data_IF_286516180106
#
_entry.id   IF_286516180106
#
_cell.length_a   1.000
_cell.length_b   1.000
_cell.length_c   1.000
_cell.angle_alpha   90.00
_cell.angle_beta   90.00
_cell.angle_gamma   90.00
#
_symmetry.space_group_name_H-M   'P 1'
#
loop_
_entity.id
_entity.type
_entity.pdbx_description
1 polymer ?
#
# COMPACT_ATOMS: atom_id res chain seq x y z
N UNK A 1 18.33 -7.31 14.44
CA UNK A 1 17.48 -7.28 12.91
C UNK A 1 18.46 -6.86 11.91
N UNK A 2 18.32 -7.94 11.17
CA UNK A 2 19.71 -7.75 9.93
C UNK A 2 18.93 -6.25 9.65
N UNK A 3 19.77 -5.14 8.97
CA UNK A 3 19.37 -4.25 8.23
C UNK A 3 18.37 -4.49 6.71
N UNK A 4 17.23 -4.14 7.25
CA UNK A 4 16.67 -4.40 6.08
C UNK A 4 17.04 -3.30 4.45
N UNK A 5 16.80 -3.94 3.50
CA UNK A 5 17.28 -3.68 2.25
C UNK A 5 16.78 -2.23 1.73
N UNK A 6 17.65 -1.15 1.07
CA UNK A 6 17.82 -0.24 0.86
C UNK A 6 16.20 -0.18 0.36
N UNK A 7 15.12 0.40 0.27
CA UNK A 7 13.81 0.87 0.06
C UNK A 7 13.27 0.96 -1.68
N UNK A 8 14.97 1.47 -1.99
CA UNK A 8 15.15 2.36 -3.22
C UNK A 8 15.80 0.62 -4.35
N UNK A 9 16.55 0.09 -4.16
CA UNK A 9 16.91 -1.04 -4.83
C UNK A 9 16.19 -2.23 -4.96
N UNK A 10 14.91 -2.81 -3.66
CA UNK A 10 14.11 -3.76 -4.45
C UNK A 10 13.23 -3.48 -5.03
N UNK A 11 12.80 -2.04 -5.11
CA UNK A 11 11.48 -1.44 -6.10
C UNK A 11 12.16 -1.75 -7.37
N UNK A 12 13.43 -1.61 -7.72
CA UNK A 12 14.01 -1.73 -9.32
C UNK A 12 13.92 -2.78 -9.84
N UNK A 13 13.31 -3.89 -9.16
CA UNK A 13 13.42 -5.58 -9.74
C UNK A 13 11.87 -6.03 -10.13
N UNK A 14 11.01 -4.91 -8.96
CA UNK A 14 9.66 -5.87 -8.63
C UNK A 14 8.87 -4.75 -8.44
N UNK A 15 7.74 -4.74 -9.51
CA UNK A 15 6.74 -3.72 -9.70
C UNK A 15 5.36 -4.78 -9.11
N UNK A 16 5.47 -3.87 -8.28
CA UNK A 16 4.10 -4.56 -7.02
C UNK A 16 2.59 -3.41 -7.97
N UNK A 17 1.75 -3.95 -8.42
CA UNK A 17 0.42 -3.30 -8.64
C UNK A 17 -0.77 -3.58 -7.23
N UNK A 18 -0.83 -2.56 -6.53
CA UNK A 18 -2.09 -2.93 -5.97
C UNK A 18 -3.22 -2.61 -6.06
N UNK A 19 -4.02 -3.10 -5.66
CA UNK A 19 -5.50 -3.27 -6.09
C UNK A 19 -5.97 -2.99 -7.56
N UNK A 20 -4.89 -3.60 -8.46
CA UNK A 20 -4.74 -3.99 -9.85
C UNK A 20 -6.68 -5.01 -9.97
N UNK A 21 -6.98 -5.89 -9.61
CA UNK A 21 -8.33 -6.40 -9.54
C UNK A 21 -9.29 -6.35 -8.19
N UNK A 22 -10.51 -6.13 -8.49
CA UNK A 22 -11.35 -6.53 -7.04
C UNK A 22 -12.67 -6.89 -7.68
N UNK A 23 -13.29 -7.20 -6.88
CA UNK A 23 -14.60 -7.77 -6.79
C UNK A 23 -15.32 -6.67 -7.13
N UNK A 24 -15.49 -5.55 -7.28
CA UNK A 24 -16.38 -4.22 -7.07
C UNK A 24 -16.86 -4.40 -8.74
N UNK A 25 -18.33 -3.78 -8.70
CA UNK A 25 -19.17 -3.66 -10.56
C UNK A 25 -17.64 -2.94 -11.24
N UNK A 26 -17.62 -1.78 -10.33
CA UNK A 26 -16.89 -0.95 -11.64
C UNK A 26 -15.63 -1.26 -12.25
N UNK A 27 -14.61 -1.73 -11.05
CA UNK A 27 -13.28 -2.98 -11.54
C UNK A 27 -14.42 -3.94 -12.49
N UNK A 28 -14.93 -4.74 -12.46
CA UNK A 28 -15.32 -5.64 -13.01
C UNK A 28 -15.48 -5.76 -14.63
N UNK A 29 -16.12 -4.29 -14.73
CA UNK A 29 -16.58 -3.48 -15.56
C UNK A 29 -15.46 -3.11 -16.53
N UNK A 30 -14.49 -2.98 -15.54
CA UNK A 30 -13.58 -2.08 -16.35
C UNK A 30 -12.23 -3.10 -16.61
N UNK A 31 -12.23 -4.74 -16.44
CA UNK A 31 -11.28 -5.26 -16.67
C UNK A 31 -10.99 -5.46 -18.22
N UNK A 32 -12.47 -5.80 -19.00
CA UNK A 32 -12.58 -5.98 -20.20
C UNK A 32 -11.95 -4.61 -21.17
N UNK A 33 -11.86 -3.62 -20.80
CA UNK A 33 -10.67 -2.48 -21.49
C UNK A 33 -9.40 -2.08 -21.06
N UNK A 34 -9.28 -3.55 -19.55
CA UNK A 34 -7.58 -3.39 -19.59
C UNK A 34 -7.08 -4.36 -20.39
N UNK A 35 -7.76 -5.56 -21.48
CA UNK A 35 -7.64 -6.78 -21.65
C UNK A 35 -7.62 -6.10 -23.60
N UNK A 36 -7.93 -4.95 -23.75
CA UNK A 36 -7.90 -4.31 -25.33
C UNK A 36 -6.33 -4.46 -25.51
N UNK A 37 -5.56 -5.27 -26.19
CA UNK A 37 -4.43 -4.97 -26.58
C UNK A 37 -4.45 -4.14 -27.71
N UNK A 38 -5.45 -3.42 -28.55
CA UNK A 38 -4.72 -1.55 -29.42
C UNK A 38 -4.87 -0.93 -27.67
N UNK A 39 -5.34 -1.05 -26.93
CA UNK A 39 -5.33 0.40 -25.62
C UNK A 39 -3.78 -0.28 -24.92
N UNK A 40 -3.74 -1.33 -24.46
CA UNK A 40 -2.83 -1.83 -23.73
C UNK A 40 -1.30 -2.26 -24.53
N UNK A 41 -0.79 -2.35 -25.69
CA UNK A 41 0.37 -3.15 -26.70
C UNK A 41 1.11 -3.97 -25.89
N UNK A 42 2.01 -2.94 -25.11
CA UNK A 42 2.98 -2.97 -24.35
C UNK A 42 2.77 -4.31 -23.04
N UNK A 43 1.97 -4.18 -22.80
CA UNK A 43 1.51 -5.21 -21.37
C UNK A 43 0.93 -6.06 -21.89
N UNK A 44 0.05 -6.57 -22.95
CA UNK A 44 -0.03 -7.73 -23.91
C UNK A 44 1.22 -8.72 -23.99
N UNK A 45 2.09 -7.45 -24.50
CA UNK A 45 3.77 -7.98 -25.15
C UNK A 45 4.60 -8.57 -23.89
N UNK A 46 4.50 -7.78 -22.50
CA UNK A 46 4.96 -8.49 -21.66
C UNK A 46 3.85 -9.28 -21.07
N UNK A 47 3.21 -9.48 -20.77
CA UNK A 47 2.63 -10.72 -20.22
C UNK A 47 2.49 -11.88 -20.80
N UNK A 48 2.95 -12.12 -22.43
CA UNK A 48 3.09 -13.03 -23.04
C UNK A 48 4.44 -13.88 -22.88
N UNK A 49 5.65 -12.70 -22.19
CA UNK A 49 6.81 -13.41 -21.31
C UNK A 49 7.33 -14.04 -20.39
N UNK A 50 5.70 -13.32 -19.58
CA UNK A 50 5.91 -13.55 -18.38
C UNK A 50 5.18 -15.16 -18.17
N UNK A 51 5.56 -15.80 -17.18
CA UNK A 51 4.56 -17.27 -16.52
C UNK A 51 4.58 -16.57 -15.14
N UNK A 52 3.28 -17.19 -14.93
CA UNK A 52 2.43 -16.87 -13.14
C UNK A 52 4.40 -17.76 -12.26
N UNK A 53 4.95 -16.89 -11.65
CA UNK A 53 5.34 -17.76 -10.47
C UNK A 53 5.29 -18.20 -9.44
N UNK A 54 4.29 -17.64 -8.63
CA UNK A 54 3.82 -17.73 -7.37
C UNK A 54 2.43 -17.05 -7.19
N UNK A 55 1.00 -17.80 -6.65
CA UNK A 55 0.21 -17.61 -6.45
C UNK A 55 0.14 -17.31 -4.77
N UNK A 56 -0.17 -15.88 -4.18
CA UNK A 56 -0.62 -15.54 -2.99
C UNK A 56 -1.86 -15.57 -2.70
N UNK A 57 -3.01 -15.71 -2.04
CA UNK A 57 -4.05 -16.02 -1.97
C UNK A 57 -4.79 -14.68 -0.61
N UNK A 58 -5.12 -14.05 -0.86
CA UNK A 58 -5.91 -13.12 0.16
C UNK A 58 -7.13 -13.79 0.89
N UNK A 59 -6.81 -13.30 1.71
CA UNK A 59 -7.99 -13.83 2.98
C UNK A 59 -8.52 -12.37 3.65
N UNK A 60 -9.85 -12.22 3.91
CA UNK A 60 -10.90 -10.97 3.93
C UNK A 60 -10.63 -10.22 5.46
N UNK A 61 -9.96 -11.44 6.26
CA UNK A 61 -9.96 -11.09 7.58
C UNK A 61 -8.06 -10.94 7.59
N UNK A 62 -7.33 -10.87 6.68
CA UNK A 62 -6.24 -10.61 7.43
C UNK A 62 -5.97 -9.15 7.03
N UNK A 63 -4.94 -8.77 7.80
CA UNK A 63 -4.72 -7.48 8.68
C UNK A 63 -3.49 -6.80 7.31
N UNK A 64 -2.70 -7.87 7.13
CA UNK A 64 -1.49 -7.32 5.81
C UNK A 64 -2.05 -7.38 4.58
N UNK A 65 -2.21 -7.22 3.69
CA UNK A 65 -2.84 -6.86 2.04
C UNK A 65 -2.05 -7.73 1.29
N UNK A 66 -2.26 -8.50 0.27
CA UNK A 66 -1.92 -9.65 -0.48
C UNK A 66 -0.43 -8.98 -0.79
N UNK A 67 -0.77 -7.36 -1.54
CA UNK A 67 0.91 -6.70 -1.97
C UNK A 67 1.58 -6.36 -0.94
N UNK A 68 1.33 -6.22 0.43
CA UNK A 68 2.12 -6.09 1.43
C UNK A 68 2.92 -7.45 1.74
N UNK A 69 2.25 -8.36 1.62
CA UNK A 69 3.15 -9.51 2.22
C UNK A 69 4.02 -9.92 0.77
N UNK A 70 3.32 -9.86 -0.21
CA UNK A 70 4.03 -9.66 -1.18
C UNK A 70 5.73 -8.78 -1.11
N UNK A 71 5.58 -7.77 -0.85
CA UNK A 71 6.82 -7.23 -1.06
C UNK A 71 7.31 -6.94 0.31
N UNK A 72 6.77 -7.45 1.33
CA UNK A 72 7.72 -8.01 2.41
C UNK A 72 8.84 -8.93 2.50
N UNK A 73 8.38 -10.32 1.92
CA UNK A 73 8.88 -11.21 1.20
C UNK A 73 9.78 -10.87 0.18
N UNK A 74 9.72 -9.90 -0.01
CA UNK A 74 11.09 -9.36 -1.22
C UNK A 74 11.89 -8.70 -0.61
N UNK A 75 11.51 -8.14 0.54
CA UNK A 75 12.52 -7.35 1.79
C UNK A 75 12.95 -8.07 2.59
N UNK A 76 12.64 -9.37 2.36
CA UNK A 76 13.05 -10.35 3.31
C UNK A 76 12.84 -10.34 4.79
N UNK A 77 11.49 -9.93 4.67
CA UNK A 77 10.87 -9.92 6.23
C UNK A 77 9.62 -10.99 6.32
N UNK A 78 10.56 -12.19 6.56
CA UNK A 78 10.11 -13.54 6.91
C UNK A 78 9.31 -13.87 7.79
N UNK A 79 8.28 -14.81 8.54
CA UNK A 79 7.69 -15.43 9.79
C UNK A 79 7.69 -14.23 10.41
N UNK A 80 6.95 -12.98 10.25
CA UNK A 80 5.97 -11.69 10.76
C UNK A 80 4.77 -12.20 11.04
N UNK A 81 4.39 -11.94 12.05
CA UNK A 81 2.73 -12.56 12.47
C UNK A 81 1.61 -11.48 11.36
N UNK A 82 0.74 -11.93 10.95
CA UNK A 82 -0.31 -11.14 10.33
C UNK A 82 -0.27 -9.51 11.05
N UNK A 83 -0.07 -8.53 10.39
CA UNK A 83 -0.69 -7.13 10.79
C UNK A 83 0.87 -6.56 11.26
N UNK A 84 1.70 -7.17 11.62
CA UNK A 84 2.69 -6.85 12.12
C UNK A 84 4.12 -6.48 11.49
N UNK A 85 3.65 -5.97 10.23
CA UNK A 85 4.53 -6.03 9.17
C UNK A 85 5.00 -4.78 9.30
N UNK A 86 6.80 -4.27 9.22
CA UNK A 86 7.05 -2.78 10.06
C UNK A 86 7.27 -1.90 8.96
N UNK A 87 5.91 -1.49 8.02
CA UNK A 87 6.22 -0.87 6.86
C UNK A 87 6.37 0.85 7.34
N UNK A 88 5.40 1.13 8.46
CA UNK A 88 5.99 2.46 9.29
C UNK A 88 6.97 2.62 9.79
N UNK A 89 7.96 2.28 10.57
CA UNK A 89 9.32 2.04 11.23
C UNK A 89 10.03 2.06 10.08
N UNK A 90 9.81 1.33 8.66
CA UNK A 90 10.57 0.99 7.59
C UNK A 90 10.52 2.10 6.50
N UNK A 91 9.27 3.12 6.10
CA UNK A 91 9.75 4.29 5.73
C UNK A 91 10.27 5.07 6.59
N UNK A 92 9.89 5.31 7.59
CA UNK A 92 10.48 6.53 8.70
C UNK A 92 12.30 6.33 8.53
N UNK A 93 12.31 5.12 8.68
CA UNK A 93 14.60 4.98 9.10
C UNK A 93 14.33 5.42 6.97
N UNK A 94 14.13 5.22 6.22
CA UNK A 94 13.86 5.76 4.38
C UNK A 94 14.30 7.42 4.82
N UNK A 95 13.14 7.80 5.44
CA UNK A 95 13.06 9.20 5.97
C UNK A 95 13.76 9.97 6.52
N UNK A 96 15.00 8.66 7.14
CA UNK A 96 15.56 9.82 8.03
C UNK A 96 15.35 10.20 9.59
N UNK A 97 14.31 9.85 9.51
CA UNK A 97 13.15 9.29 11.42
C UNK A 97 13.91 8.61 12.37
N UNK A 98 14.28 9.12 13.17
CA UNK A 98 14.76 8.22 14.49
C UNK A 98 14.04 7.00 15.10
N UNK A 99 14.02 5.81 14.01
CA UNK A 99 13.30 4.80 14.22
C UNK A 99 13.27 3.41 15.16
N UNK A 100 14.17 3.71 16.59
CA UNK A 100 14.65 3.49 17.21
C UNK A 100 13.56 2.35 17.98
N UNK A 101 13.80 1.89 19.77
CA UNK A 101 13.24 1.80 20.11
C UNK A 101 11.22 1.85 20.60
N UNK A 102 11.31 2.57 19.42
CA UNK A 102 9.39 3.28 19.61
C UNK A 102 9.01 2.74 18.55
N UNK A 103 7.97 2.13 18.76
CA UNK A 103 6.86 1.65 17.39
C UNK A 103 6.22 3.17 16.79
N UNK A 104 6.48 2.11 15.52
CA UNK A 104 5.74 3.43 14.44
C UNK A 104 4.10 3.20 13.28
N UNK A 105 3.43 4.37 13.34
CA UNK A 105 2.24 4.19 12.90
C UNK A 105 2.40 5.10 11.91
N UNK A 106 1.55 4.90 10.76
CA UNK A 106 1.35 5.65 9.15
C UNK A 106 -0.02 6.16 9.48
N UNK A 107 -0.48 7.18 9.57
CA UNK A 107 -1.37 7.99 9.37
C UNK A 107 -1.88 8.58 8.21
N UNK A 108 -2.75 8.34 7.91
CA UNK A 108 -3.15 9.55 6.38
C UNK A 108 -4.49 10.44 6.68
N UNK A 109 -4.16 11.51 6.99
CA UNK A 109 -5.86 12.35 7.33
C UNK A 109 -6.23 12.45 6.26
N UNK A 110 -7.59 12.29 6.51
CA UNK A 110 -9.10 11.85 5.04
C UNK A 110 -10.50 12.62 5.44
N UNK A 111 -11.15 12.74 4.49
CA UNK A 111 -12.39 12.83 4.81
C UNK A 111 -13.57 11.48 4.60
N UNK A 112 -13.99 11.97 5.65
CA UNK A 112 -15.21 10.82 5.94
C UNK A 112 -16.48 11.21 5.96
N UNK A 113 -17.44 10.48 4.87
CA UNK A 113 -18.44 11.32 4.25
C UNK A 113 -19.77 9.81 5.31
N UNK A 114 -19.96 10.02 6.48
CA UNK A 114 -21.03 9.27 6.62
C UNK A 114 -22.66 9.14 6.25
N UNK A 115 -22.93 8.03 5.39
CA UNK A 115 -24.01 8.09 5.53
C UNK A 115 -24.94 7.21 6.05
N UNK A 116 -26.46 6.90 5.83
CA UNK A 116 -26.87 6.16 7.08
C UNK A 116 -26.61 4.90 6.74
N UNK A 117 -26.30 4.17 5.81
CA UNK A 117 -25.83 2.68 5.37
C UNK A 117 -24.73 2.85 4.67
N UNK A 118 -23.98 3.87 4.39
CA UNK A 118 -22.44 4.05 3.87
C UNK A 118 -21.67 4.53 4.60
N UNK A 119 -20.57 4.31 4.49
CA UNK A 119 -19.07 5.33 4.31
C UNK A 119 -18.62 5.53 3.43
N UNK A 120 -17.85 6.43 2.60
CA UNK A 120 -17.33 6.62 2.17
C UNK A 120 -16.33 7.03 2.44
N UNK A 121 -15.19 6.75 2.07
CA UNK A 121 -13.33 7.64 2.32
C UNK A 121 -12.95 7.80 1.21
N UNK A 122 -12.98 9.92 1.21
CA UNK A 122 -12.69 10.61 0.11
C UNK A 122 -11.51 10.40 -0.32
N UNK A 123 -10.85 10.75 -1.60
CA UNK A 123 -9.49 10.87 -1.41
C UNK A 123 -8.81 11.39 -0.73
N UNK A 124 -8.04 11.09 0.36
CA UNK A 124 -7.17 12.04 1.11
C UNK A 124 -6.55 13.23 0.29
N UNK A 125 -6.26 12.81 -0.86
CA UNK A 125 -5.64 14.81 -1.35
C UNK A 125 -6.60 15.80 -1.23
N UNK A 126 -7.74 15.59 -1.49
CA UNK A 126 -9.09 16.25 -1.83
C UNK A 126 -8.81 17.08 0.36
N UNK A 127 -7.98 16.43 1.13
CA UNK A 127 -8.74 17.26 2.31
C UNK A 127 -7.52 18.49 2.02
N UNK A 128 -7.07 18.57 1.12
CA UNK A 128 -5.62 19.58 1.45
C UNK A 128 -5.76 20.62 2.28
N UNK A 129 -4.59 19.73 3.33
CA UNK A 129 -3.75 19.73 4.53
C UNK A 129 -2.87 20.33 4.35
N UNK A 130 -3.10 21.88 4.54
CA UNK A 130 -1.28 22.82 4.06
C UNK A 130 -1.01 22.52 5.45
N UNK A 131 0.52 22.64 5.00
CA UNK A 131 1.61 22.49 6.12
C UNK A 131 1.69 23.06 7.87
N UNK A 132 1.09 24.55 8.07
CA UNK A 132 0.74 24.76 8.88
C UNK A 132 -0.45 24.00 9.90
N UNK A 133 -1.09 24.08 9.48
CA UNK A 133 -2.23 23.54 9.79
C UNK A 133 -2.18 21.52 10.27
N UNK A 134 -1.70 21.29 9.50
CA UNK A 134 -0.77 19.73 9.93
C UNK A 134 -0.14 19.63 10.61
N UNK A 135 0.98 20.96 11.01
CA UNK A 135 1.72 21.18 12.32
C UNK A 135 0.69 21.29 13.44
N UNK A 136 -0.46 22.09 13.16
CA UNK A 136 -1.48 22.27 14.50
C UNK A 136 -1.96 20.92 14.84
N UNK A 137 -2.33 20.38 13.85
CA UNK A 137 -2.99 18.79 14.11
C UNK A 137 -1.89 17.75 14.85
N UNK A 138 -0.86 17.98 14.85
CA UNK A 138 0.36 16.88 14.57
C UNK A 138 0.28 17.19 16.20
N UNK A 139 0.64 18.60 17.05
CA UNK A 139 0.91 19.43 18.16
C UNK A 139 -0.67 19.02 19.00
N UNK A 140 -1.42 18.91 17.87
CA UNK A 140 -3.08 18.30 18.86
C UNK A 140 -2.81 17.27 19.44
N UNK A 141 -2.18 16.31 18.80
CA UNK A 141 -2.07 14.89 18.76
C UNK A 141 -0.70 14.37 19.65
N UNK A 142 0.30 15.37 20.17
CA UNK A 142 1.22 14.80 20.95
C UNK A 142 1.00 14.66 22.82
N UNK A 143 0.08 15.12 23.07
CA UNK A 143 -0.54 14.48 24.90
C UNK A 143 -0.58 13.10 24.59
N UNK A 144 -0.89 12.19 24.10
CA UNK A 144 -1.30 11.07 23.72
C UNK A 144 -0.32 9.92 23.40
#
# INVERSE_FOLDING_TARGET
MPPAPNPAAVLDQHLVLPFAASLSEPCQQALPRLDDAAQFPHLHQLLRQLAPASRLEGDEYALSMPHERVLAQALGWQGLADGTLPWAAWQAQGSGLPTQDRAWGLLTPCHWLMGRESLTLLDPAELRLAEPDSRTLLETLRPW
#
